data_IF_627107627340
#
_entry.id   IF_627107627340
#
_cell.length_a   1.000
_cell.length_b   1.000
_cell.length_c   1.000
_cell.angle_alpha   90.00
_cell.angle_beta   90.00
_cell.angle_gamma   90.00
#
_symmetry.space_group_name_H-M   'P 1'
#
loop_
_entity.id
_entity.type
_entity.pdbx_description
1 polymer ?
#
# COMPACT_ATOMS: atom_id res chain seq x y z
N UNK A 1 -9.85 11.64 7.62
CA UNK A 1 -10.65 12.81 7.19
C UNK A 1 -12.27 12.48 7.72
N UNK A 2 -12.68 11.57 6.78
CA UNK A 2 -13.97 10.58 7.21
C UNK A 2 -14.55 11.27 8.90
N UNK A 3 -13.51 10.61 9.60
CA UNK A 3 -13.66 10.38 11.32
C UNK A 3 -14.09 12.24 11.97
N UNK A 4 -13.09 12.80 11.28
CA UNK A 4 -13.24 14.54 12.00
C UNK A 4 -14.81 15.12 11.22
N UNK A 5 -14.80 14.87 10.43
CA UNK A 5 -16.36 15.26 9.63
C UNK A 5 -17.15 15.00 10.30
N UNK A 6 -17.33 13.29 10.97
CA UNK A 6 -18.60 12.92 11.70
C UNK A 6 -18.40 13.50 12.91
N UNK A 7 -17.54 13.69 13.45
CA UNK A 7 -16.79 14.62 14.72
C UNK A 7 -17.74 16.02 14.76
N UNK A 8 -17.30 16.51 13.70
CA UNK A 8 -18.10 17.46 13.29
C UNK A 8 -19.45 17.82 14.10
N UNK A 9 -20.52 16.75 13.46
CA UNK A 9 -21.62 16.74 13.04
C UNK A 9 -21.69 16.08 14.71
N UNK A 10 -21.26 15.29 15.32
CA UNK A 10 -21.44 15.01 16.88
C UNK A 10 -21.62 16.19 17.31
N UNK A 11 -20.91 16.87 17.66
CA UNK A 11 -21.06 18.47 18.15
C UNK A 11 -22.16 19.35 17.73
N UNK A 12 -21.77 19.15 16.40
CA UNK A 12 -23.58 19.64 15.62
C UNK A 12 -24.94 19.31 16.20
N UNK A 13 -25.09 17.99 16.71
CA UNK A 13 -25.99 17.28 17.37
C UNK A 13 -26.16 17.84 18.74
N UNK A 14 -25.04 17.91 19.17
CA UNK A 14 -25.24 18.16 20.77
C UNK A 14 -25.29 19.65 21.50
N UNK A 15 -25.52 20.85 20.08
CA UNK A 15 -25.91 21.76 20.17
C UNK A 15 -27.31 21.81 19.60
N UNK A 16 -28.22 20.82 19.88
CA UNK A 16 -29.78 20.84 19.62
C UNK A 16 -30.22 20.67 17.76
N UNK A 17 -29.13 20.15 16.66
CA UNK A 17 -29.58 20.15 15.46
C UNK A 17 -30.42 18.76 15.52
N UNK A 18 -31.77 18.68 15.19
CA UNK A 18 -32.78 17.67 15.03
C UNK A 18 -32.66 17.04 13.57
N UNK A 19 -31.63 16.97 13.07
CA UNK A 19 -31.60 16.22 11.34
C UNK A 19 -31.55 14.62 11.49
N UNK A 20 -32.56 14.23 10.90
CA UNK A 20 -32.94 13.16 10.28
C UNK A 20 -32.64 12.31 9.30
N UNK A 21 -31.79 11.50 8.87
CA UNK A 21 -31.10 10.64 7.47
C UNK A 21 -32.03 10.67 6.58
N UNK A 22 -32.25 11.15 5.30
CA UNK A 22 -33.26 11.20 4.41
C UNK A 22 -32.65 9.82 3.36
N UNK A 23 -33.72 9.46 2.74
CA UNK A 23 -33.78 7.98 2.00
C UNK A 23 -32.02 8.35 1.01
N UNK A 24 -32.23 9.65 0.19
CA UNK A 24 -31.15 10.13 -0.26
C UNK A 24 -29.54 10.03 0.05
N UNK A 25 -29.93 10.53 2.02
CA UNK A 25 -28.13 10.66 2.31
C UNK A 25 -27.97 9.14 2.67
N UNK A 26 -28.60 8.18 3.19
CA UNK A 26 -28.34 7.21 3.23
C UNK A 26 -27.53 6.43 1.76
N UNK A 27 -28.04 6.26 0.84
CA UNK A 27 -27.59 5.95 -0.27
C UNK A 27 -26.33 6.46 -0.66
N UNK A 28 -26.19 7.99 -0.08
CA UNK A 28 -24.83 8.46 -0.44
C UNK A 28 -24.08 7.85 0.19
N UNK A 29 -24.04 7.56 1.92
CA UNK A 29 -23.17 6.92 2.70
C UNK A 29 -22.69 5.92 2.54
N UNK A 30 -23.16 4.88 1.95
CA UNK A 30 -23.18 3.55 1.74
C UNK A 30 -22.45 3.18 0.30
N UNK A 31 -22.50 4.24 -0.63
CA UNK A 31 -21.76 4.79 -1.92
C UNK A 31 -20.36 5.17 -1.13
N UNK A 32 -20.73 6.04 -0.34
CA UNK A 32 -18.84 6.36 -0.12
C UNK A 32 -18.04 5.48 0.92
N UNK A 33 -18.86 4.82 1.41
CA UNK A 33 -18.45 3.30 2.12
C UNK A 33 -17.64 2.41 1.19
N UNK A 34 -18.02 2.27 0.14
CA UNK A 34 -18.14 1.52 -1.13
C UNK A 34 -16.66 2.02 -1.72
N UNK A 35 -16.59 2.89 -2.21
CA UNK A 35 -15.67 3.64 -2.74
C UNK A 35 -14.58 3.72 -1.78
N UNK A 36 -14.13 4.10 -0.42
CA UNK A 36 -13.44 4.21 0.60
C UNK A 36 -12.88 2.62 0.69
N UNK A 37 -14.17 1.38 0.77
CA UNK A 37 -13.92 -0.07 1.07
C UNK A 37 -12.41 -0.80 -0.09
N UNK A 38 -13.03 -0.48 -1.51
CA UNK A 38 -12.48 -1.17 -2.80
C UNK A 38 -11.60 -0.32 -2.84
N UNK A 39 -10.20 -0.75 -2.72
CA UNK A 39 -8.95 -0.06 -3.13
C UNK A 39 -8.93 -0.42 -4.53
N UNK A 40 -9.63 -1.07 -5.65
CA UNK A 40 -9.82 -0.78 -6.91
C UNK A 40 -10.29 -0.05 -7.33
N UNK A 41 -11.68 1.15 -6.83
CA UNK A 41 -12.22 1.97 -7.30
C UNK A 41 -11.96 2.86 -6.87
N UNK A 42 -10.95 3.27 -5.89
CA UNK A 42 -10.12 4.45 -5.01
C UNK A 42 -8.98 4.70 -6.43
N UNK A 43 -8.95 5.35 -7.47
CA UNK A 43 -8.23 5.79 -8.53
C UNK A 43 -7.79 7.23 -7.59
N UNK A 44 -6.80 6.74 -7.23
CA UNK A 44 -5.00 7.77 -7.64
C UNK A 44 -5.09 8.34 -5.95
N UNK A 45 -3.84 8.59 -5.22
CA UNK A 45 -3.60 9.24 -3.99
C UNK A 45 -3.84 10.68 -4.37
N UNK A 46 -5.11 10.88 -4.64
CA UNK A 46 -5.41 12.60 -5.11
C UNK A 46 -5.73 13.24 -3.97
N UNK A 47 -5.37 14.57 -4.03
CA UNK A 47 -5.30 15.45 -2.44
C UNK A 47 -6.50 16.29 -2.17
N UNK A 48 -7.85 15.35 -3.09
CA UNK A 48 -9.07 15.70 -2.73
C UNK A 48 -10.23 14.45 -2.63
N UNK A 49 -10.04 13.85 -1.08
CA UNK A 49 -10.38 12.98 -0.67
C UNK A 49 -11.76 13.57 0.28
N UNK A 50 -11.94 14.53 -0.02
CA UNK A 50 -12.84 15.60 1.06
C UNK A 50 -14.38 15.44 -0.03
N UNK A 51 -13.77 15.79 -1.63
CA UNK A 51 -14.97 14.90 -2.76
C UNK A 51 -16.07 14.11 -2.27
N UNK A 52 -15.39 13.01 -2.10
CA UNK A 52 -15.94 12.05 -2.02
C UNK A 52 -16.83 11.32 -0.68
N UNK A 53 -17.04 12.26 0.37
CA UNK A 53 -17.60 12.47 2.01
C UNK A 53 -19.22 13.32 1.17
N UNK A 54 -20.25 12.09 2.01
CA UNK A 54 -21.37 12.94 1.97
C UNK A 54 -21.48 14.42 2.36
N UNK A 55 -22.04 15.41 1.28
CA UNK A 55 -22.09 16.66 1.67
C UNK A 55 -22.85 16.76 3.03
N UNK A 56 -23.87 16.45 3.25
CA UNK A 56 -25.09 16.61 3.84
C UNK A 56 -24.72 16.25 5.46
N UNK A 57 -25.41 16.72 6.58
CA UNK A 57 -25.17 16.29 7.77
C UNK A 57 -25.86 15.13 8.26
N UNK A 58 -26.90 14.76 7.31
CA UNK A 58 -27.78 13.29 7.51
C UNK A 58 -26.71 12.23 7.25
N UNK A 59 -26.21 12.42 5.74
CA UNK A 59 -25.34 11.34 5.14
C UNK A 59 -24.22 11.29 5.99
N UNK A 60 -23.37 11.87 6.76
CA UNK A 60 -22.24 11.96 7.66
C UNK A 60 -22.62 11.55 8.97
N UNK A 61 -23.99 11.44 9.59
CA UNK A 61 -24.68 10.79 10.52
C UNK A 61 -24.38 9.13 10.45
N UNK A 62 -25.18 8.67 9.24
CA UNK A 62 -25.31 7.66 9.01
C UNK A 62 -23.81 6.99 8.80
N UNK A 63 -22.96 7.94 7.82
CA UNK A 63 -22.02 7.02 7.43
C UNK A 63 -21.21 6.69 9.07
N UNK A 64 -20.63 7.36 10.13
CA UNK A 64 -20.63 7.16 11.11
C UNK A 64 -20.96 6.13 11.73
N UNK A 65 -22.81 5.77 11.65
CA UNK A 65 -22.97 4.83 12.29
C UNK A 65 -22.93 3.34 11.41
N UNK A 66 -22.76 3.60 10.40
CA UNK A 66 -22.73 2.14 9.27
C UNK A 66 -20.97 1.78 9.93
N UNK A 67 -19.97 2.96 10.03
CA UNK A 67 -18.90 2.45 10.32
C UNK A 67 -18.31 1.95 11.68
N UNK A 68 -19.24 2.67 12.94
CA UNK A 68 -19.68 2.07 14.00
C UNK A 68 -19.92 0.75 13.96
N UNK A 69 -21.17 0.03 13.45
CA UNK A 69 -21.16 -1.07 13.25
C UNK A 69 -20.60 -2.02 12.25
N UNK A 70 -19.38 -1.59 11.49
CA UNK A 70 -18.56 -1.98 10.90
C UNK A 70 -17.78 -3.02 11.03
N UNK A 71 -17.28 -1.67 12.32
CA UNK A 71 -15.84 -1.87 13.24
C UNK A 71 -16.02 -3.05 14.00
N UNK A 72 -17.21 -3.30 14.65
CA UNK A 72 -17.54 -3.72 15.97
C UNK A 72 -18.29 -5.84 15.11
N UNK A 73 -18.39 -5.29 13.86
CA UNK A 73 -19.06 -6.85 13.08
C UNK A 73 -17.27 -7.41 13.04
N UNK A 74 -16.45 -6.69 12.21
CA UNK A 74 -15.03 -7.27 12.31
C UNK A 74 -14.70 -7.28 13.81
N UNK A 75 -14.34 -6.85 14.77
CA UNK A 75 -13.74 -7.43 16.34
C UNK A 75 -15.00 -8.62 16.64
N UNK A 76 -16.42 -8.60 16.04
CA UNK A 76 -17.13 -9.93 16.81
C UNK A 76 -16.72 -11.19 15.71
N UNK A 77 -16.30 -10.96 14.32
CA UNK A 77 -15.85 -12.36 13.44
C UNK A 77 -14.53 -12.40 13.74
N UNK A 78 -13.50 -11.46 14.22
CA UNK A 78 -12.60 -11.91 14.78
C UNK A 78 -12.20 -12.39 15.73
N UNK A 79 -13.51 -12.64 17.18
CA UNK A 79 -13.43 -13.40 18.35
C UNK A 79 -14.03 -14.59 17.77
N UNK A 80 -15.17 -14.57 17.14
CA UNK A 80 -15.73 -15.66 16.36
C UNK A 80 -14.95 -16.80 15.96
N UNK A 81 -13.87 -16.06 15.05
CA UNK A 81 -12.88 -16.90 14.17
C UNK A 81 -11.80 -17.60 15.17
N UNK A 82 -11.40 -17.18 15.88
CA UNK A 82 -9.95 -17.08 17.36
C UNK A 82 -10.99 -18.24 18.21
N UNK A 83 -12.32 -18.19 18.72
CA UNK A 83 -13.19 -19.06 19.66
C UNK A 83 -13.04 -20.10 18.54
N UNK A 84 -13.12 -20.37 17.24
CA UNK A 84 -13.62 -21.64 16.17
C UNK A 84 -12.38 -22.08 16.20
N UNK A 85 -11.56 -21.48 15.84
CA UNK A 85 -10.19 -22.80 15.42
C UNK A 85 -9.24 -23.03 16.90
N UNK A 86 -9.64 -22.49 18.03
CA UNK A 86 -9.58 -22.55 19.01
C UNK A 86 -10.26 -24.06 19.27
N UNK A 87 -11.43 -24.01 19.30
CA UNK A 87 -12.11 -25.20 19.49
C UNK A 87 -12.09 -25.94 18.71
N UNK A 88 -11.59 -25.51 17.66
CA UNK A 88 -11.43 -27.11 16.24
C UNK A 88 -9.96 -27.56 16.78
N UNK A 89 -8.85 -26.50 17.21
CA UNK A 89 -8.03 -27.05 17.64
C UNK A 89 -7.75 -28.02 18.96
N UNK A 90 -8.66 -27.73 20.16
CA UNK A 90 -8.78 -29.02 20.96
C UNK A 90 -9.44 -30.31 20.23
N UNK A 91 -10.69 -30.02 19.45
CA UNK A 91 -10.75 -31.26 18.71
C UNK A 91 -9.46 -32.18 18.37
N UNK A 92 -8.50 -31.88 17.69
CA UNK A 92 -7.80 -32.43 16.53
C UNK A 92 -6.92 -32.67 17.27
N UNK A 93 -6.38 -32.25 18.85
CA UNK A 93 -5.76 -32.70 19.82
C UNK A 93 -6.08 -33.81 20.23
N UNK A 94 -6.86 -34.45 20.00
CA UNK A 94 -7.27 -36.08 20.48
C UNK A 94 -7.52 -36.97 19.02
N UNK A 95 -6.99 -36.62 18.00
CA UNK A 95 -6.86 -37.19 16.63
C UNK A 95 -5.89 -38.29 17.13
N UNK A 96 -6.02 -40.25 16.64
CA UNK A 96 -5.55 -40.84 16.76
C UNK A 96 -3.72 -40.74 15.88
N UNK A 97 -3.82 -40.08 15.20
CA UNK A 97 -2.13 -39.48 14.31
C UNK A 97 -1.65 -38.79 15.20
N UNK A 98 -0.37 -39.34 15.95
CA UNK A 98 0.49 -38.37 16.72
C UNK A 98 0.88 -37.29 15.82
N UNK A 99 1.40 -37.08 14.48
CA UNK A 99 1.76 -35.98 13.71
C UNK A 99 0.53 -34.58 13.70
N UNK A 100 -0.65 -35.27 13.63
CA UNK A 100 -1.79 -34.14 13.72
C UNK A 100 -2.00 -33.60 15.24
N UNK A 101 -2.01 -34.45 16.34
CA UNK A 101 -1.84 -33.96 17.58
C UNK A 101 -1.23 -33.21 18.30
N UNK A 102 0.34 -33.49 18.26
CA UNK A 102 1.40 -32.56 18.37
C UNK A 102 1.60 -31.18 16.99
N UNK A 103 1.42 -31.23 16.07
CA UNK A 103 1.04 -30.04 15.68
C UNK A 103 -0.22 -28.99 16.18
N UNK A 104 -1.37 -29.88 16.23
CA UNK A 104 -2.40 -28.90 16.99
C UNK A 104 -2.18 -28.16 18.57
N UNK A 105 -1.70 -29.15 19.17
CA UNK A 105 -0.92 -28.74 20.42
C UNK A 105 -0.34 -27.85 20.47
N UNK A 106 0.89 -27.61 19.22
CA UNK A 106 1.80 -26.71 19.28
C UNK A 106 1.45 -25.55 18.72
N UNK A 107 0.43 -25.49 17.92
CA UNK A 107 -0.37 -24.64 17.24
C UNK A 107 -1.04 -23.99 18.30
N UNK A 108 -2.29 -24.31 19.20
CA UNK A 108 -2.44 -24.12 20.64
C UNK A 108 -1.69 -23.21 21.23
N UNK A 109 -0.56 -23.84 21.75
CA UNK A 109 0.62 -22.90 22.59
C UNK A 109 0.87 -21.43 21.86
N UNK A 110 0.89 -21.73 20.65
CA UNK A 110 1.32 -20.45 19.99
C UNK A 110 0.30 -19.45 19.88
N UNK A 111 -0.79 -19.84 20.01
CA UNK A 111 -2.02 -18.76 20.31
C UNK A 111 -2.13 -18.07 21.81
N UNK A 112 -2.01 -16.49 21.21
CA UNK A 112 -1.66 -15.46 22.12
C UNK A 112 -2.06 -15.14 23.61
N UNK A 113 -3.18 -16.13 23.67
CA UNK A 113 -4.27 -16.34 24.68
C UNK A 113 -3.34 -17.15 25.83
N UNK A 114 -2.42 -18.36 25.56
CA UNK A 114 -1.98 -19.27 26.24
C UNK A 114 -0.56 -19.19 25.98
N UNK A 115 0.28 -18.53 25.31
CA UNK A 115 1.55 -17.73 25.17
C UNK A 115 2.71 -18.79 25.74
N UNK A 116 2.67 -20.20 25.76
CA UNK A 116 3.45 -21.30 26.27
C UNK A 116 4.44 -21.17 25.26
N UNK A 117 4.52 -20.54 23.85
CA UNK A 117 5.49 -20.98 22.69
C UNK A 117 5.34 -19.54 22.31
N UNK A 118 6.86 -18.69 22.33
CA UNK A 118 7.65 -17.54 21.88
C UNK A 118 8.23 -18.12 20.69
N UNK A 119 7.60 -17.54 19.76
CA UNK A 119 9.19 -17.36 18.33
C UNK A 119 10.04 -16.28 18.35
N UNK A 120 11.31 -16.68 19.10
CA UNK A 120 12.57 -16.02 18.91
C UNK A 120 13.03 -15.19 17.66
N UNK A 121 12.23 -14.19 17.08
CA UNK A 121 13.48 -13.66 16.07
C UNK A 121 13.95 -12.92 16.89
N UNK A 122 15.14 -13.28 16.15
CA UNK A 122 16.61 -12.16 15.88
C UNK A 122 16.83 -11.26 14.32
N UNK A 123 16.38 -9.99 14.87
CA UNK A 123 16.13 -9.43 13.38
C UNK A 123 17.35 -8.34 13.87
N UNK A 124 18.98 -9.03 12.74
CA UNK A 124 20.05 -8.41 12.74
C UNK A 124 19.59 -7.02 11.99
N UNK A 125 19.68 -6.10 12.06
CA UNK A 125 19.46 -4.78 11.76
C UNK A 125 20.61 -4.35 11.36
N UNK A 126 21.41 -4.77 9.41
CA UNK A 126 22.54 -3.73 9.20
C UNK A 126 22.34 -2.68 8.83
N UNK A 127 22.70 -1.87 9.69
CA UNK A 127 22.80 -0.66 8.89
C UNK A 127 24.25 -0.36 7.98
N UNK A 128 23.56 -0.33 6.95
CA UNK A 128 24.86 0.00 5.62
C UNK A 128 24.82 1.34 5.67
N UNK A 129 25.98 1.85 5.66
CA UNK A 129 26.29 3.49 5.21
C UNK A 129 25.72 3.63 4.03
N UNK A 130 25.18 4.47 3.45
CA UNK A 130 24.90 5.26 2.38
C UNK A 130 25.30 5.18 1.25
N UNK A 131 27.07 5.30 1.53
CA UNK A 131 28.06 5.10 0.72
C UNK A 131 28.30 3.88 0.28
N UNK A 132 28.07 3.20 1.02
CA UNK A 132 28.11 1.62 0.40
C UNK A 132 26.94 1.40 -0.85
N UNK A 133 25.81 2.10 -0.28
CA UNK A 133 24.75 1.68 -1.70
C UNK A 133 24.65 2.60 -2.65
N UNK A 134 25.66 3.88 -2.53
CA UNK A 134 25.68 4.70 -3.83
C UNK A 134 27.26 4.12 -4.45
N UNK A 135 28.17 3.49 -4.16
CA UNK A 135 29.44 2.55 -4.73
C UNK A 135 28.82 1.63 -5.62
N UNK A 136 27.70 0.89 -5.17
CA UNK A 136 27.02 -0.59 -5.57
C UNK A 136 26.30 -0.08 -6.67
N UNK A 137 25.75 1.14 -6.52
CA UNK A 137 24.78 1.59 -8.03
C UNK A 137 25.68 2.35 -8.55
N UNK A 138 26.43 2.87 -8.36
CA UNK A 138 27.23 3.17 -8.90
C UNK A 138 28.01 2.59 -10.31
N UNK A 139 28.56 1.10 -9.67
CA UNK A 139 28.98 -0.57 -10.18
C UNK A 139 27.80 -0.78 -10.86
N UNK A 140 27.27 -1.22 -10.63
CA UNK A 140 25.75 -1.28 -11.55
C UNK A 140 25.29 -0.52 -12.55
N UNK A 141 25.51 0.86 -12.74
CA UNK A 141 24.98 0.93 -13.84
C UNK A 141 26.15 1.47 -14.58
N UNK A 142 27.51 1.51 -14.03
CA UNK A 142 28.86 1.43 -15.32
C UNK A 142 28.51 -0.04 -15.82
N UNK A 143 27.94 -0.97 -15.22
CA UNK A 143 28.35 -2.23 -15.89
C UNK A 143 26.93 -1.89 -16.79
N UNK A 144 25.92 -1.85 -16.82
CA UNK A 144 24.56 -1.61 -17.42
C UNK A 144 25.20 -0.66 -18.27
N UNK A 145 26.17 0.53 -18.43
CA UNK A 145 26.49 1.41 -20.04
C UNK A 145 27.40 1.03 -20.44
N UNK A 146 28.62 -0.22 -19.62
CA UNK A 146 29.04 -1.29 -20.90
C UNK A 146 28.59 -2.23 -21.69
N UNK A 147 27.62 -2.17 -21.31
CA UNK A 147 26.27 -3.57 -21.53
C UNK A 147 25.43 -3.04 -23.02
N UNK A 148 25.35 -1.75 -23.24
CA UNK A 148 25.06 -0.97 -23.88
C UNK A 148 25.70 -0.85 -25.11
N UNK A 149 25.58 -1.45 -26.69
CA UNK A 149 26.63 -1.43 -27.46
C UNK A 149 26.38 -0.36 -28.17
N UNK A 150 26.94 0.69 -28.13
CA UNK A 150 26.97 1.75 -29.12
C UNK A 150 27.51 1.35 -30.82
N UNK A 151 27.28 0.46 -30.65
CA UNK A 151 27.81 -0.20 -32.42
C UNK A 151 26.27 -1.03 -32.53
N UNK A 152 25.74 -0.60 -33.56
CA UNK A 152 24.33 -1.09 -34.35
C UNK A 152 26.09 -1.82 -35.21
N UNK A 153 26.09 -2.83 -35.74
CA UNK A 153 26.33 -3.78 -36.80
C UNK A 153 25.44 -3.94 -38.19
N UNK A 154 25.50 -2.94 -39.11
CA UNK A 154 24.56 -2.57 -40.22
C UNK A 154 25.44 -3.21 -40.67
N UNK A 155 25.65 -4.52 -41.69
CA UNK A 155 26.12 -4.83 -43.11
C UNK A 155 26.97 -3.88 -43.54
N UNK A 156 28.19 -4.36 -43.51
CA UNK A 156 29.86 -3.98 -44.43
C UNK A 156 29.73 -2.74 -44.89
N UNK A 157 29.49 -1.85 -44.00
CA UNK A 157 30.76 -0.44 -44.85
C UNK A 157 30.56 0.39 -43.01
N UNK A 158 31.59 0.62 -42.09
CA UNK A 158 31.74 1.56 -41.13
C UNK A 158 32.03 3.28 -41.49
N UNK A 159 30.18 3.67 -41.81
CA UNK A 159 30.19 4.80 -41.86
C UNK A 159 30.20 6.20 -40.56
N UNK A 160 31.37 6.46 -41.06
CA UNK A 160 31.50 7.86 -39.58
C UNK A 160 30.09 8.88 -39.44
N UNK A 161 29.63 8.59 -38.77
CA UNK A 161 28.43 9.64 -38.37
C UNK A 161 28.82 11.10 -38.31
N UNK A 162 29.96 11.83 -37.62
CA UNK A 162 30.33 12.79 -37.59
C UNK A 162 31.13 13.53 -38.65
N UNK A 163 31.26 12.86 -39.42
CA UNK A 163 32.06 13.34 -40.75
C UNK A 163 30.66 13.78 -41.72
N UNK A 164 30.03 12.74 -42.09
CA UNK A 164 28.38 13.03 -42.90
C UNK A 164 27.41 14.25 -42.38
N UNK A 165 27.10 14.42 -40.73
CA UNK A 165 27.18 15.45 -40.46
C UNK A 165 27.42 16.89 -40.35
N UNK A 166 28.61 17.16 -40.82
CA UNK A 166 29.57 18.39 -41.13
C UNK A 166 30.55 18.93 -39.78
N UNK A 167 30.24 18.32 -38.59
CA UNK A 167 30.69 19.16 -37.59
C UNK A 167 31.94 19.17 -37.15
N UNK A 168 33.30 18.97 -38.55
CA UNK A 168 34.38 18.59 -37.94
C UNK A 168 35.06 19.44 -39.43
N UNK A 169 34.19 20.59 -39.83
CA UNK A 169 34.38 21.48 -40.95
C UNK A 169 35.17 22.91 -40.58
N UNK A 170 36.20 22.82 -40.85
CA UNK A 170 37.47 23.55 -40.35
C UNK A 170 36.91 25.59 -40.70
N UNK A 171 36.84 25.93 -39.61
CA UNK A 171 36.88 27.85 -39.50
C UNK A 171 38.34 27.90 -39.58
N UNK A 172 38.76 27.97 -40.81
CA UNK A 172 40.17 28.55 -41.02
C UNK A 172 40.40 29.56 -42.40
N UNK A 173 40.52 30.86 -42.38
CA UNK A 173 41.24 31.71 -42.77
C UNK A 173 39.85 32.48 -43.65
N UNK A 174 39.03 33.49 -43.56
CA UNK A 174 39.64 34.79 -44.35
C UNK A 174 40.21 36.06 -43.31
N UNK A 175 41.21 36.32 -44.25
CA UNK A 175 42.74 37.39 -43.87
C UNK A 175 42.00 38.84 -43.93
N UNK A 176 43.01 39.63 -42.92
CA UNK A 176 43.59 40.68 -43.16
C UNK A 176 44.64 40.73 -42.89
N UNK A 177 44.52 41.70 -44.52
CA UNK A 177 45.84 41.99 -45.09
C UNK A 177 46.61 43.48 -44.15
N UNK A 178 47.85 43.36 -44.00
CA UNK A 178 48.94 44.54 -43.44
C UNK A 178 48.08 46.11 -43.67
#
# INVERSE_FOLDING_TARGET
MAKAACETVKVLKKTGLKVKPTSADRVAAEKTLHQIADPSLSNKKTKNQIQNLPQTTGGLMHLEEILGEFDKKVVQSAVQLRIYVTNRLIKESADPDPKIRIRALELLGRISDVGLFTDRTELTITHRATTDLESKLREKLQKLLEDAPAIVKTSDDVIDVDVELGVNGENAAYGVIQ
#
